data_IF_556840354371
#
_entry.id   IF_556840354371
#
_cell.length_a   1.000
_cell.length_b   1.000
_cell.length_c   1.000
_cell.angle_alpha   90.00
_cell.angle_beta   90.00
_cell.angle_gamma   90.00
#
_symmetry.space_group_name_H-M   'P 1'
#
loop_
_entity.id
_entity.type
_entity.pdbx_description
1 polymer ?
#
# COMPACT_ATOMS: atom_id res chain seq x y z
N UNK A 1 12.89 -13.30 24.89
CA UNK A 1 12.17 -13.73 23.46
C UNK A 1 12.59 -12.75 22.64
N UNK A 2 13.80 -13.49 21.44
CA UNK A 2 14.40 -12.40 20.69
C UNK A 2 12.92 -12.29 19.41
N UNK A 3 12.34 -11.15 19.43
CA UNK A 3 11.57 -10.76 18.52
C UNK A 3 12.11 -10.14 16.95
N UNK A 4 13.17 -10.49 16.69
CA UNK A 4 13.65 -10.35 15.08
C UNK A 4 12.54 -10.59 14.20
N UNK A 5 12.69 -9.27 13.13
CA UNK A 5 11.86 -9.82 11.86
C UNK A 5 13.11 -10.54 11.26
N UNK A 6 12.25 -11.40 10.38
CA UNK A 6 13.08 -11.89 9.32
C UNK A 6 13.82 -11.08 8.22
N UNK A 7 14.88 -11.52 7.45
CA UNK A 7 15.30 -11.01 6.18
C UNK A 7 14.20 -10.14 5.39
N UNK A 8 13.65 -11.16 5.01
CA UNK A 8 12.07 -11.00 3.86
C UNK A 8 11.60 -9.87 4.59
N UNK A 9 11.20 -9.87 5.69
CA UNK A 9 10.68 -8.50 6.51
C UNK A 9 11.64 -7.28 6.04
N UNK A 10 12.61 -7.42 6.63
CA UNK A 10 13.32 -6.23 6.47
C UNK A 10 13.64 -5.62 4.70
N UNK A 11 13.89 -6.47 3.58
CA UNK A 11 14.03 -6.20 2.51
C UNK A 11 12.33 -5.66 2.02
N UNK A 12 11.30 -6.36 2.25
CA UNK A 12 10.22 -5.67 2.08
C UNK A 12 9.97 -4.28 2.65
N UNK A 13 10.28 -4.15 4.35
CA UNK A 13 10.15 -2.47 4.52
C UNK A 13 10.92 -1.76 4.02
N UNK A 14 12.12 -1.90 3.33
CA UNK A 14 12.63 -1.30 2.44
C UNK A 14 12.16 -0.73 0.62
N UNK A 15 11.76 -1.65 0.28
CA UNK A 15 11.05 -1.98 -0.74
C UNK A 15 9.26 -0.87 -1.12
N UNK A 16 9.00 -1.32 0.33
CA UNK A 16 7.65 -0.48 0.70
C UNK A 16 8.06 0.85 0.93
N UNK A 17 9.21 1.36 1.96
CA UNK A 17 9.60 2.66 1.67
C UNK A 17 9.70 3.25 0.98
N UNK A 18 10.72 3.01 -0.19
CA UNK A 18 10.81 3.55 -1.26
C UNK A 18 9.53 3.38 -2.11
N UNK A 19 8.45 2.87 -2.58
CA UNK A 19 7.42 2.55 -2.95
C UNK A 19 6.34 3.78 -2.04
N UNK A 20 6.19 4.02 -0.99
CA UNK A 20 5.62 5.11 -0.72
C UNK A 20 6.64 6.35 -0.70
N UNK A 21 7.56 6.39 -0.61
CA UNK A 21 7.78 7.65 -1.07
C UNK A 21 7.98 8.12 -2.51
N UNK A 22 7.70 7.65 -3.59
CA UNK A 22 7.69 7.87 -5.10
C UNK A 22 6.44 7.13 -5.98
N UNK A 23 5.92 7.33 -5.21
CA UNK A 23 4.56 6.31 -5.49
C UNK A 23 3.19 6.94 -5.15
N UNK A 24 2.72 6.96 -3.22
CA UNK A 24 1.55 6.76 -2.50
C UNK A 24 2.00 8.36 -1.87
N UNK A 25 2.87 9.38 -1.05
CA UNK A 25 3.00 10.78 -0.45
C UNK A 25 3.25 11.54 -2.17
N UNK A 26 3.66 11.07 -2.91
CA UNK A 26 3.05 12.02 -4.34
C UNK A 26 1.66 11.99 -5.14
N UNK A 27 0.83 10.93 -4.33
CA UNK A 27 -0.25 10.63 -4.97
C UNK A 27 -1.50 11.33 -4.04
N UNK A 28 -0.94 11.61 -3.04
CA UNK A 28 -2.00 12.22 -2.04
C UNK A 28 -2.37 13.46 -1.97
N UNK A 29 -2.14 14.36 -2.95
CA UNK A 29 -2.35 15.38 -3.65
C UNK A 29 -3.84 15.10 -4.21
N UNK A 30 -3.21 14.29 -5.71
CA UNK A 30 -4.11 13.94 -6.65
C UNK A 30 -5.37 13.40 -6.36
N UNK A 31 -5.40 12.45 -5.06
CA UNK A 31 -6.33 11.81 -4.57
C UNK A 31 -7.21 12.78 -4.05
N UNK A 32 -7.07 13.70 -3.13
CA UNK A 32 -7.94 14.70 -2.96
C UNK A 32 -8.07 15.39 -3.41
N UNK A 33 -7.41 16.32 -4.78
CA UNK A 33 -8.45 16.99 -5.96
C UNK A 33 -9.02 15.92 -6.77
N UNK A 34 -9.18 14.82 -6.64
CA UNK A 34 -10.07 14.22 -7.45
C UNK A 34 -11.57 13.85 -6.28
N UNK A 35 -11.14 13.72 -5.33
CA UNK A 35 -12.54 13.59 -4.11
C UNK A 35 -13.44 14.49 -3.65
N UNK A 36 -12.50 16.13 -4.17
CA UNK A 36 -13.20 17.13 -4.19
C UNK A 36 -13.92 17.35 -5.18
N UNK A 37 -14.01 17.26 -6.29
CA UNK A 37 -14.18 17.05 -7.81
C UNK A 37 -15.37 16.17 -7.95
N UNK A 38 -15.66 15.41 -6.93
CA UNK A 38 -16.47 14.33 -7.22
C UNK A 38 -17.93 14.39 -5.96
N UNK A 39 -17.23 15.20 -4.75
CA UNK A 39 -18.21 15.85 -3.89
C UNK A 39 -18.48 16.78 -4.35
N UNK A 40 -17.80 17.83 -5.04
CA UNK A 40 -19.10 18.82 -5.90
C UNK A 40 -20.11 18.60 -7.03
N UNK A 41 -19.66 17.08 -7.79
CA UNK A 41 -20.78 16.81 -9.13
C UNK A 41 -21.46 15.97 -7.99
N UNK A 42 -21.81 16.04 -6.33
CA UNK A 42 -22.45 15.43 -5.89
C UNK A 42 -22.73 13.63 -5.66
N UNK A 43 -21.66 13.43 -6.18
CA UNK A 43 -21.50 11.95 -6.26
C UNK A 43 -19.87 11.40 -5.56
N UNK A 44 -19.66 11.89 -4.49
CA UNK A 44 -18.22 11.32 -3.55
C UNK A 44 -18.33 10.16 -3.19
N UNK A 45 -18.96 8.90 -3.82
CA UNK A 45 -18.74 7.57 -3.51
C UNK A 45 -18.22 6.73 -4.67
N UNK A 46 -17.39 7.28 -5.08
CA UNK A 46 -16.50 7.23 -6.47
C UNK A 46 -15.11 7.09 -6.04
N UNK A 47 -14.12 5.56 -7.03
CA UNK A 47 -12.73 5.18 -6.45
C UNK A 47 -12.42 5.91 -7.19
N UNK A 48 -11.13 6.94 -7.09
CA UNK A 48 -10.55 7.99 -7.95
C UNK A 48 -9.38 7.33 -8.70
N UNK A 49 -9.44 7.67 -9.68
CA UNK A 49 -8.56 6.79 -11.05
C UNK A 49 -7.13 6.81 -10.37
N UNK A 50 -6.45 7.96 -9.40
CA UNK A 50 -5.57 7.93 -9.08
C UNK A 50 -4.47 6.34 -8.03
N UNK A 51 -5.87 5.68 -7.95
CA UNK A 51 -5.99 4.71 -6.50
C UNK A 51 -5.91 3.44 -7.14
N UNK A 52 -6.51 3.30 -8.77
CA UNK A 52 -6.64 2.05 -9.41
C UNK A 52 -5.04 2.01 -10.33
N UNK A 53 -4.53 3.32 -10.76
CA UNK A 53 -3.33 3.44 -11.32
C UNK A 53 -2.13 3.13 -10.17
N UNK A 54 -2.16 3.28 -9.49
CA UNK A 54 -1.04 2.74 -7.98
C UNK A 54 -0.99 1.05 -7.97
N UNK A 55 -2.25 0.77 -7.82
CA UNK A 55 -2.47 -0.62 -7.60
C UNK A 55 -1.79 -1.17 -8.79
N UNK A 56 -1.73 -0.79 -9.94
CA UNK A 56 -1.47 -1.32 -11.37
C UNK A 56 0.26 -1.29 -10.89
N UNK A 57 1.09 -0.17 -10.40
CA UNK A 57 1.98 -0.42 -10.22
C UNK A 57 2.44 -1.26 -9.43
N UNK A 58 1.88 -1.72 -7.92
CA UNK A 58 1.92 -2.38 -6.76
C UNK A 58 2.19 -3.43 -7.01
N UNK A 59 0.96 -4.01 -7.87
CA UNK A 59 1.04 -5.57 -8.82
C UNK A 59 1.94 -5.67 -9.93
N UNK A 60 2.85 -4.56 -10.03
CA UNK A 60 4.11 -4.95 -11.09
C UNK A 60 5.58 -4.87 -10.22
N UNK A 61 5.40 -4.57 -9.56
CA UNK A 61 6.38 -4.40 -8.37
C UNK A 61 6.20 -5.75 -7.34
N UNK A 62 4.89 -6.48 -7.43
CA UNK A 62 5.19 -7.92 -7.10
C UNK A 62 4.89 -7.30 -4.91
N UNK A 63 4.37 -5.83 -4.91
CA UNK A 63 3.91 -5.47 -3.41
C UNK A 63 2.12 -5.56 -3.02
N UNK A 64 1.23 -6.82 -3.68
CA UNK A 64 0.21 -6.46 -3.97
C UNK A 64 -0.04 -7.92 -2.88
N UNK A 65 -1.23 -7.94 -2.31
CA UNK A 65 -1.50 -8.91 -1.16
C UNK A 65 -0.81 -9.56 -0.76
N UNK A 66 -0.10 -8.70 0.17
CA UNK A 66 1.12 -9.35 1.14
C UNK A 66 0.61 -10.02 2.76
N UNK A 67 -0.62 -10.02 2.62
CA UNK A 67 -1.77 -10.04 3.43
C UNK A 67 -1.95 -11.48 3.61
N UNK A 68 -2.40 -11.88 2.09
CA UNK A 68 -2.71 -13.56 2.28
C UNK A 68 -2.09 -14.73 2.87
N UNK A 69 -2.34 -15.26 3.73
CA UNK A 69 -1.65 -16.86 4.45
C UNK A 69 -1.47 -17.93 3.31
N UNK A 70 -2.67 -17.86 2.36
CA UNK A 70 -2.05 -19.10 1.10
C UNK A 70 -1.71 -17.58 0.05
N UNK A 71 -0.59 -17.22 -0.88
CA UNK A 71 -0.37 -15.90 -1.92
C UNK A 71 -0.02 -17.44 -3.06
N UNK A 72 -1.48 -17.06 -3.75
CA UNK A 72 -0.59 -17.57 -4.92
C UNK A 72 0.64 -17.01 -5.90
N UNK A 73 0.80 -15.86 -5.66
CA UNK A 73 2.06 -15.06 -6.38
C UNK A 73 3.36 -14.95 -5.46
N UNK A 74 3.18 -15.59 -3.74
CA UNK A 74 4.37 -15.27 -3.48
C UNK A 74 4.36 -16.05 -2.08
N UNK A 75 4.91 -16.18 -0.88
CA UNK A 75 5.18 -16.82 0.26
C UNK A 75 4.19 -16.15 1.31
N UNK A 76 3.68 -16.62 1.95
CA UNK A 76 2.77 -16.44 3.28
C UNK A 76 3.94 -15.65 3.76
N UNK A 77 3.52 -15.16 5.12
CA UNK A 77 4.05 -13.74 6.01
C UNK A 77 3.33 -14.43 7.43
N UNK A 78 4.10 -14.20 8.44
CA UNK A 78 4.04 -14.46 9.85
C UNK A 78 3.29 -13.10 10.47
N UNK A 79 2.27 -13.22 11.21
CA UNK A 79 2.04 -11.62 11.23
C UNK A 79 3.13 -11.07 12.38
N UNK A 80 4.02 -11.31 12.68
CA UNK A 80 5.37 -10.58 13.41
C UNK A 80 6.06 -9.98 11.98
N UNK A 81 6.50 -10.85 11.20
CA UNK A 81 7.37 -10.35 9.71
C UNK A 81 6.15 -8.95 9.24
N UNK A 82 5.01 -8.98 9.24
CA UNK A 82 4.02 -8.74 8.62
C UNK A 82 3.21 -7.22 9.32
N UNK A 83 3.39 -7.10 10.47
CA UNK A 83 2.94 -5.59 11.54
C UNK A 83 4.06 -4.60 10.96
N UNK A 84 5.36 -4.31 10.80
CA UNK A 84 6.12 -3.57 11.00
C UNK A 84 5.83 -2.88 9.31
N UNK A 85 5.77 -3.45 8.62
CA UNK A 85 4.97 -3.72 7.51
C UNK A 85 3.94 -2.55 6.99
N UNK A 86 2.86 -3.25 8.10
CA UNK A 86 1.35 -2.20 8.27
C UNK A 86 2.04 -0.48 8.59
N UNK A 87 2.59 -1.08 9.54
CA UNK A 87 3.31 0.50 10.23
C UNK A 87 3.52 1.65 9.10
N UNK A 88 4.48 0.89 7.89
CA UNK A 88 5.09 1.97 7.04
C UNK A 88 4.20 2.36 6.33
N UNK A 89 2.70 1.20 5.91
CA UNK A 89 1.99 1.83 5.02
C UNK A 89 0.74 2.85 5.61
N UNK A 90 0.57 2.56 6.57
CA UNK A 90 -0.22 3.29 7.77
C UNK A 90 -0.02 4.74 8.02
N UNK A 91 1.00 5.30 7.47
CA UNK A 91 1.46 6.56 7.23
C UNK A 91 0.98 7.40 6.28
N UNK A 92 -0.21 6.60 5.74
CA UNK A 92 -0.97 7.45 4.18
C UNK A 92 -2.21 7.15 4.61
N UNK A 93 -3.08 7.88 4.34
CA UNK A 93 -4.52 7.33 4.39
C UNK A 93 -4.85 6.56 3.23
N UNK A 94 -4.13 6.61 1.91
CA UNK A 94 -4.50 5.83 0.49
C UNK A 94 -3.55 4.88 0.57
N UNK A 95 -2.63 4.52 1.06
CA UNK A 95 -1.65 3.15 0.89
C UNK A 95 -2.51 2.02 0.90
N UNK A 96 -3.50 1.61 2.15
CA UNK A 96 -4.46 0.19 2.38
C UNK A 96 -5.41 0.27 1.49
N UNK A 97 -5.72 1.16 0.19
CA UNK A 97 -6.29 0.38 -0.53
C UNK A 97 -5.87 0.60 -2.03
N UNK A 98 -3.98 0.71 -2.10
CA UNK A 98 -2.94 0.52 -3.13
C UNK A 98 -2.49 -0.84 -3.43
#
# INVERSE_FOLDING_TARGET
>A
VQLDNSERSKELGLRISKFMDEHIFPAEAFYAEQMEEFTKQGNRWQTPQIIEDKKKIAKSEGLWNLFLPENPMGESMSNLDYAPLCELMGRSGIASEI
#
